data_IF_291533635677
#
_entry.id   IF_291533635677
#
_cell.length_a   1.000
_cell.length_b   1.000
_cell.length_c   1.000
_cell.angle_alpha   90.00
_cell.angle_beta   90.00
_cell.angle_gamma   90.00
#
_symmetry.space_group_name_H-M   'P 1'
#
loop_
_entity.id
_entity.type
_entity.pdbx_description
1 polymer ?
#
# COMPACT_ATOMS: atom_id res chain seq x y z
N UNK A 1 -3.35 20.01 -10.35
CA UNK A 1 -4.75 19.86 -9.45
C UNK A 1 -5.05 18.90 -8.88
N UNK A 2 -5.56 19.09 -7.53
CA UNK A 2 -5.62 18.13 -6.56
C UNK A 2 -6.58 16.74 -7.02
N UNK A 3 -6.54 15.66 -7.58
CA UNK A 3 -7.52 14.35 -7.98
C UNK A 3 -8.43 14.34 -6.89
N UNK A 4 -9.38 14.10 -6.96
CA UNK A 4 -10.90 13.83 -6.41
C UNK A 4 -10.50 12.43 -5.86
N UNK A 5 -10.06 11.47 -6.58
CA UNK A 5 -9.89 9.67 -5.71
C UNK A 5 -8.28 9.63 -5.14
N UNK A 6 -8.85 8.77 -4.37
CA UNK A 6 -7.87 8.03 -3.45
C UNK A 6 -7.60 6.54 -3.49
N UNK A 7 -6.64 5.96 -4.22
CA UNK A 7 -6.14 4.54 -4.24
C UNK A 7 -5.78 3.95 -3.48
N UNK A 8 -6.12 2.87 -3.10
CA UNK A 8 -5.85 2.00 -1.68
C UNK A 8 -5.42 0.83 -2.89
N UNK A 9 -3.96 0.72 -3.04
CA UNK A 9 -2.96 -0.38 -3.70
C UNK A 9 -2.68 -1.52 -3.16
N UNK A 10 -3.76 -2.47 -3.10
CA UNK A 10 -3.43 -3.65 -2.24
C UNK A 10 -2.86 -4.88 -3.15
N UNK A 11 -1.82 -5.99 -2.26
CA UNK A 11 -1.59 -6.93 -2.62
C UNK A 11 -0.47 -7.49 -2.22
N UNK A 12 0.28 -8.59 -2.26
CA UNK A 12 1.05 -9.31 -1.90
C UNK A 12 2.48 -8.92 -1.81
N UNK A 13 3.82 -9.30 -1.32
CA UNK A 13 5.08 -9.23 -1.16
C UNK A 13 5.80 -9.29 -2.88
N UNK A 14 6.11 -8.46 -3.57
CA UNK A 14 6.82 -8.73 -4.84
C UNK A 14 5.58 -8.70 -5.71
N UNK A 15 4.06 -8.53 -5.48
CA UNK A 15 3.51 -8.16 -6.60
C UNK A 15 3.51 -7.21 -7.38
N UNK A 16 4.28 -6.44 -7.11
CA UNK A 16 4.70 -4.72 -8.00
C UNK A 16 3.81 -3.47 -7.82
N UNK A 17 3.27 -3.51 -6.57
CA UNK A 17 2.66 -1.95 -5.76
C UNK A 17 3.68 -0.95 -5.97
N UNK A 18 5.04 -1.30 -5.79
CA UNK A 18 5.85 0.36 -5.41
C UNK A 18 6.19 0.69 -6.52
N UNK A 19 6.43 -0.79 -7.50
CA UNK A 19 6.81 -0.13 -8.72
C UNK A 19 5.58 0.36 -10.03
N UNK A 20 4.50 0.03 -9.62
CA UNK A 20 3.20 0.67 -10.38
C UNK A 20 2.84 2.06 -9.76
N UNK A 21 3.24 2.29 -8.71
CA UNK A 21 3.10 3.21 -7.96
C UNK A 21 3.72 4.58 -8.10
N UNK A 22 5.02 4.04 -8.38
CA UNK A 22 6.20 5.08 -8.54
C UNK A 22 5.99 5.07 -10.73
N UNK A 23 5.54 4.52 -11.37
CA UNK A 23 5.08 4.97 -12.74
C UNK A 23 4.15 5.51 -12.43
N UNK A 24 2.96 5.62 -11.78
CA UNK A 24 2.06 6.26 -11.82
C UNK A 24 2.34 7.93 -11.48
N UNK A 25 3.80 7.69 -10.58
CA UNK A 25 3.65 9.13 -10.08
C UNK A 25 4.34 9.66 -11.04
N UNK A 26 5.45 9.23 -11.75
CA UNK A 26 6.47 9.99 -12.79
C UNK A 26 5.76 10.17 -14.24
N UNK A 27 4.69 9.43 -14.48
CA UNK A 27 3.62 9.46 -15.94
C UNK A 27 2.15 10.42 -15.96
N UNK A 28 1.93 10.19 -14.79
CA UNK A 28 1.00 10.56 -14.68
C UNK A 28 0.65 11.65 -13.54
N UNK A 29 1.76 12.05 -13.01
CA UNK A 29 1.51 13.43 -11.59
C UNK A 29 0.88 12.96 -10.46
N UNK A 30 0.89 11.35 -10.45
CA UNK A 30 0.13 11.02 -9.04
C UNK A 30 1.00 11.02 -7.96
N UNK A 31 0.15 11.55 -6.97
CA UNK A 31 1.23 11.75 -5.63
C UNK A 31 0.63 10.59 -4.63
N UNK A 32 2.15 9.69 -4.05
CA UNK A 32 2.30 8.66 -3.50
C UNK A 32 2.04 9.41 -1.54
N UNK A 33 1.34 8.98 -1.12
CA UNK A 33 1.34 8.96 0.63
C UNK A 33 2.14 8.15 1.06
N UNK A 34 2.98 8.57 1.87
CA UNK A 34 4.11 8.04 3.32
C UNK A 34 3.31 8.00 4.47
N UNK A 35 2.73 6.49 4.42
CA UNK A 35 2.61 6.38 6.00
C UNK A 35 3.46 6.59 6.81
N UNK A 36 3.23 6.50 8.46
CA UNK A 36 3.66 6.77 9.60
C UNK A 36 4.06 5.42 9.70
N UNK A 37 5.33 5.21 10.91
CA UNK A 37 5.22 4.43 11.47
C UNK A 37 6.64 4.54 12.47
N UNK A 38 6.29 3.61 13.52
CA UNK A 38 7.33 3.54 14.65
C UNK A 38 8.09 2.16 14.50
N UNK A 39 8.30 1.62 13.07
CA UNK A 39 9.24 1.04 13.00
C UNK A 39 10.46 1.84 12.58
N UNK A 40 12.34 0.96 13.40
CA UNK A 40 13.54 1.57 12.79
C UNK A 40 13.59 1.76 11.81
N UNK A 41 14.13 2.33 10.94
CA UNK A 41 14.74 2.28 9.21
C UNK A 41 15.80 0.94 8.85
N UNK A 42 15.46 0.46 7.87
CA UNK A 42 16.57 -0.79 7.96
C UNK A 42 17.74 0.10 7.43
N UNK A 43 17.67 1.09 6.94
CA UNK A 43 19.09 1.40 6.62
C UNK A 43 18.89 2.91 6.38
N UNK A 44 19.87 4.33 6.49
CA UNK A 44 19.77 5.15 6.89
C UNK A 44 19.01 6.36 5.61
N UNK A 45 19.00 5.91 4.69
CA UNK A 45 18.37 6.26 3.45
C UNK A 45 17.30 5.51 3.04
N UNK A 46 16.12 4.93 4.10
CA UNK A 46 14.99 4.29 3.71
C UNK A 46 14.22 5.44 3.40
N UNK A 47 13.30 5.01 2.46
CA UNK A 47 12.10 6.10 1.76
C UNK A 47 11.17 4.75 2.14
N UNK A 48 9.91 5.95 1.94
CA UNK A 48 8.50 4.86 1.98
C UNK A 48 7.54 4.86 2.99
N UNK A 49 8.04 5.72 4.03
CA UNK A 49 7.68 5.41 5.46
C UNK A 49 8.06 6.93 5.78
N UNK A 50 7.17 7.93 6.73
CA UNK A 50 7.78 8.38 8.19
C UNK A 50 8.13 7.71 9.05
N UNK A 51 9.25 8.06 9.55
CA UNK A 51 9.35 7.04 10.59
C UNK A 51 9.36 8.24 11.74
N UNK A 52 8.72 7.48 12.74
CA UNK A 52 8.41 7.83 14.20
C UNK A 52 8.85 7.32 15.24
N UNK A 53 8.72 7.69 16.41
CA UNK A 53 9.04 7.37 17.45
C UNK A 53 7.62 6.76 18.37
N UNK A 54 7.67 6.03 19.55
CA UNK A 54 6.36 5.62 19.79
C UNK A 54 5.54 6.67 20.99
N UNK A 55 6.64 7.91 21.42
CA UNK A 55 5.69 8.52 21.78
C UNK A 55 5.08 10.02 20.97
N UNK A 56 5.61 9.86 19.76
CA UNK A 56 4.67 10.41 18.74
C UNK A 56 3.34 9.67 18.22
N UNK A 57 3.55 8.35 18.26
CA UNK A 57 1.99 7.68 17.79
C UNK A 57 1.04 7.72 19.08
N UNK A 58 1.51 7.95 20.32
CA UNK A 58 0.80 7.21 21.41
C UNK A 58 -0.04 9.23 21.52
N UNK A 59 0.48 10.15 21.01
CA UNK A 59 -0.10 11.83 21.00
C UNK A 59 -0.90 11.38 20.10
N UNK A 60 -0.70 11.09 18.88
CA UNK A 60 -1.59 10.73 17.53
C UNK A 60 -2.75 10.04 17.54
N UNK A 61 -2.85 8.69 18.57
CA UNK A 61 -3.43 7.79 18.65
C UNK A 61 -4.68 8.37 19.68
N UNK A 62 -4.65 9.18 20.11
CA UNK A 62 -5.64 9.48 20.45
C UNK A 62 -6.69 10.36 20.22
N UNK A 63 -5.71 11.00 18.58
CA UNK A 63 -6.87 11.82 17.90
C UNK A 63 -7.76 10.96 16.93
N UNK A 64 -8.77 11.37 16.43
CA UNK A 64 -9.35 11.00 15.51
C UNK A 64 -9.01 11.21 14.18
N UNK A 65 -7.58 11.26 14.01
CA UNK A 65 -7.45 11.74 12.45
C UNK A 65 -6.56 10.63 11.56
N UNK A 66 -6.43 9.39 12.57
CA UNK A 66 -6.10 8.46 12.13
C UNK A 66 -6.80 8.01 11.65
N UNK A 67 -7.10 7.66 10.36
CA UNK A 67 -7.60 6.82 9.54
C UNK A 67 -7.40 5.62 8.41
N UNK A 68 -6.25 4.99 8.62
CA UNK A 68 -6.15 4.03 8.10
C UNK A 68 -4.83 3.58 9.44
N UNK A 69 -4.91 2.15 9.88
CA UNK A 69 -4.29 1.73 10.72
C UNK A 69 -3.41 0.11 10.88
N UNK A 70 -2.59 -0.16 10.82
CA UNK A 70 -2.40 -1.53 11.20
C UNK A 70 -0.86 -1.43 11.75
N UNK A 71 -1.35 -3.32 12.81
CA UNK A 71 -0.15 -3.45 13.75
C UNK A 71 0.86 -4.35 13.65
N UNK A 72 1.65 -4.47 12.98
CA UNK A 72 2.56 -5.62 12.63
C UNK A 72 3.95 -5.70 12.96
N UNK A 73 4.44 -6.90 13.27
CA UNK A 73 5.94 -7.29 13.50
C UNK A 73 6.59 -5.80 14.73
N UNK A 74 5.34 -6.08 16.06
CA UNK A 74 5.35 -4.74 16.95
C UNK A 74 6.02 -3.70 16.61
N UNK A 75 4.96 -3.19 15.47
CA UNK A 75 5.11 -1.74 14.81
C UNK A 75 3.93 -1.19 14.46
N UNK A 76 3.57 0.70 14.74
CA UNK A 76 2.45 0.66 14.48
C UNK A 76 2.80 1.49 13.06
N UNK A 77 1.77 1.23 11.93
CA UNK A 77 1.86 2.05 10.73
C UNK A 77 0.32 2.46 10.83
N UNK A 78 0.32 3.99 9.96
CA UNK A 78 -1.11 4.68 9.90
C UNK A 78 -0.87 5.43 9.09
N UNK A 79 -2.14 6.07 8.75
CA UNK A 79 -2.22 7.33 7.99
C UNK A 79 -3.27 8.40 8.47
N UNK A 80 -2.94 9.42 8.24
CA UNK A 80 -4.06 10.87 8.63
C UNK A 80 -5.10 11.04 7.49
N UNK A 81 -6.13 11.72 7.98
CA UNK A 81 -7.19 12.32 7.08
C UNK A 81 -6.02 13.16 5.80
N UNK A 82 -5.92 14.42 6.24
CA UNK A 82 -4.97 15.21 6.33
C UNK A 82 -3.97 14.48 4.76
N UNK A 83 -2.90 13.47 5.19
CA UNK A 83 -2.07 12.66 4.28
C UNK A 83 -2.90 11.92 2.85
N UNK A 84 -4.18 11.55 3.46
CA UNK A 84 -4.76 10.70 2.29
C UNK A 84 -5.49 12.18 1.11
N UNK A 85 -5.98 13.49 2.10
CA UNK A 85 -6.43 14.30 1.31
C UNK A 85 -5.75 15.02 0.47
N UNK A 86 -4.39 14.93 0.56
CA UNK A 86 -3.25 15.56 -0.24
C UNK A 86 -2.74 14.68 -1.34
N UNK A 87 -2.47 13.35 -1.18
CA UNK A 87 -1.92 12.14 -1.50
C UNK A 87 -3.12 11.32 -2.44
N UNK A 88 -2.72 10.78 -3.50
CA UNK A 88 -3.38 10.11 -4.97
C UNK A 88 -3.56 8.46 -4.72
N UNK A 89 -2.39 8.11 -3.84
CA UNK A 89 -1.88 6.57 -4.15
C UNK A 89 -1.71 6.85 -2.36
N UNK A 90 -2.30 5.25 -2.20
CA UNK A 90 -1.66 4.81 -0.97
C UNK A 90 -1.63 2.84 -0.84
N UNK A 91 -0.35 2.64 -0.59
CA UNK A 91 0.01 1.20 -0.88
C UNK A 91 -0.31 0.77 0.61
N UNK A 92 -1.39 0.13 0.85
CA UNK A 92 -1.69 -0.33 2.42
C UNK A 92 -2.13 -2.44 2.21
N UNK A 93 -2.06 -2.99 3.37
CA UNK A 93 -2.53 -4.16 3.41
C UNK A 93 -4.25 -4.10 3.37
N UNK A 94 -4.52 -5.88 3.75
CA UNK A 94 -5.76 -5.81 3.54
C UNK A 94 -6.38 -5.66 5.25
N UNK A 95 -6.08 -5.09 6.37
CA UNK A 95 -6.54 -4.68 7.54
C UNK A 95 -6.28 -3.31 7.34
N UNK A 96 -5.30 -2.43 7.01
CA UNK A 96 -5.81 -1.23 6.85
C UNK A 96 -6.67 -0.96 5.74
N UNK A 97 -7.25 -1.49 4.54
CA UNK A 97 -8.17 -0.77 4.18
C UNK A 97 -9.62 -1.50 4.75
N UNK A 98 -9.53 -2.80 5.78
CA UNK A 98 -10.75 -2.43 6.40
C UNK A 98 -10.78 -1.07 7.37
N UNK A 99 -9.84 -1.01 8.00
CA UNK A 99 -9.49 0.24 9.25
C UNK A 99 -10.17 1.49 8.05
N UNK A 100 -9.83 1.38 6.95
CA UNK A 100 -9.50 2.80 6.34
C UNK A 100 -11.58 2.95 5.79
N UNK A 101 -12.42 2.02 5.44
CA UNK A 101 -13.40 2.21 5.29
C UNK A 101 -14.42 2.78 6.45
N UNK A 102 -13.81 2.38 7.66
CA UNK A 102 -14.44 2.83 8.61
C UNK A 102 -13.94 4.12 9.38
N UNK A 103 -13.24 4.68 9.22
CA UNK A 103 -12.66 5.78 9.77
C UNK A 103 -12.61 7.10 8.87
N UNK A 104 -12.40 6.62 7.30
CA UNK A 104 -12.15 7.64 6.88
C UNK A 104 -13.28 8.26 5.87
N UNK A 105 -13.44 9.78 5.87
CA UNK A 105 -15.36 10.52 5.67
C UNK A 105 -14.96 11.05 5.15
N UNK A 106 -13.40 11.41 4.34
CA UNK A 106 -13.02 12.74 3.81
C UNK A 106 -13.86 12.93 2.33
N UNK A 107 -13.15 14.11 1.47
CA UNK A 107 -13.64 14.18 0.34
C UNK A 107 -13.41 13.33 -0.86
N UNK A 108 -12.38 12.66 -0.80
CA UNK A 108 -12.03 11.80 -1.88
C UNK A 108 -12.48 10.61 -2.09
N UNK A 109 -13.06 10.48 -3.34
CA UNK A 109 -13.94 8.79 -3.73
C UNK A 109 -12.83 7.69 -3.59
N UNK A 110 -12.94 6.78 -2.55
CA UNK A 110 -12.06 5.39 -2.25
C UNK A 110 -11.97 4.59 -3.62
N UNK A 111 -11.24 4.57 -4.33
CA UNK A 111 -10.61 2.73 -5.55
C UNK A 111 -9.62 1.90 -4.48
N UNK A 112 -10.29 1.03 -4.40
CA UNK A 112 -9.29 -0.15 -4.12
C UNK A 112 -9.03 -1.27 -5.48
N UNK A 113 -7.66 -1.24 -5.63
CA UNK A 113 -7.43 -2.29 -6.21
C UNK A 113 -6.48 -3.18 -5.71
N UNK A 114 -6.88 -4.50 -5.80
CA UNK A 114 -5.82 -5.26 -5.37
C UNK A 114 -4.94 -5.74 -7.26
N UNK A 115 -3.75 -5.94 -6.79
CA UNK A 115 -2.58 -6.61 -7.36
C UNK A 115 -2.19 -8.09 -7.32
N UNK A 116 -3.08 -8.96 -8.15
CA UNK A 116 -2.69 -10.50 -7.92
C UNK A 116 -1.60 -11.01 -8.81
N UNK A 117 -0.67 -11.45 -7.80
CA UNK A 117 0.59 -12.45 -8.08
C UNK A 117 0.63 -13.56 -7.59
N UNK A 118 0.71 -14.65 -7.84
CA UNK A 118 0.71 -15.94 -7.57
C UNK A 118 2.17 -16.12 -7.33
N UNK A 119 2.24 -16.78 -5.96
CA UNK A 119 3.34 -17.26 -4.66
C UNK A 119 4.52 -17.11 -5.50
N UNK A 120 5.00 -18.16 -6.39
CA UNK A 120 6.07 -18.65 -7.49
C UNK A 120 6.64 -17.22 -7.99
N UNK A 121 5.50 -16.45 -9.21
CA UNK A 121 6.57 -15.23 -9.90
C UNK A 121 6.68 -14.16 -8.80
N UNK A 122 5.83 -13.74 -7.09
CA UNK A 122 6.10 -13.23 -6.21
C UNK A 122 7.62 -13.37 -5.40
N UNK A 123 8.18 -14.78 -5.37
CA UNK A 123 8.98 -14.75 -4.84
C UNK A 123 10.46 -15.02 -5.71
N UNK A 124 10.05 -15.09 -7.07
CA UNK A 124 11.07 -14.60 -8.35
C UNK A 124 11.34 -13.26 -8.22
N UNK A 125 10.42 -12.37 -7.84
CA UNK A 125 10.38 -10.90 -8.45
C UNK A 125 10.92 -10.41 -7.19
N UNK A 126 10.89 -10.85 -5.76
CA UNK A 126 11.85 -10.81 -4.70
C UNK A 126 13.17 -11.13 -4.71
N UNK A 127 13.33 -12.08 -5.21
CA UNK A 127 14.91 -13.02 -5.14
C UNK A 127 15.52 -11.91 -6.53
N UNK A 128 14.64 -11.70 -7.40
CA UNK A 128 15.84 -10.57 -8.41
C UNK A 128 15.81 -9.16 -7.77
N UNK A 129 15.21 -8.35 -6.47
CA UNK A 129 15.52 -7.67 -6.22
C UNK A 129 16.75 -8.28 -4.85
N UNK A 130 17.29 -9.03 -5.05
CA UNK A 130 18.39 -9.44 -3.74
C UNK A 130 17.67 -10.18 -2.70
N UNK A 131 16.76 -10.47 -2.54
CA UNK A 131 16.41 -10.69 -1.12
C UNK A 131 17.16 -12.21 -1.04
N UNK A 132 17.48 -12.28 0.65
CA UNK A 132 17.94 -13.88 1.17
C UNK A 132 16.83 -14.76 0.72
N UNK A 133 16.80 -16.15 0.60
CA UNK A 133 15.88 -16.88 0.79
C UNK A 133 15.02 -16.98 1.75
N UNK A 134 15.47 -16.83 3.05
CA UNK A 134 15.20 -16.39 4.29
C UNK A 134 13.86 -15.45 4.67
N UNK A 135 14.10 -14.26 3.86
CA UNK A 135 13.20 -13.38 3.70
C UNK A 135 12.31 -13.76 3.19
N UNK A 136 12.45 -13.95 1.84
CA UNK A 136 11.71 -14.72 0.77
C UNK A 136 10.30 -15.13 1.58
N UNK A 137 10.77 -16.05 2.32
CA UNK A 137 9.96 -17.67 2.73
C UNK A 137 9.42 -16.94 3.99
N UNK A 138 9.92 -15.77 5.07
CA UNK A 138 8.49 -15.26 5.87
C UNK A 138 8.39 -14.62 5.89
N UNK A 139 8.17 -12.85 4.40
CA UNK A 139 7.49 -13.01 3.60
C UNK A 139 6.31 -13.50 3.57
N UNK A 140 6.19 -14.75 2.57
CA UNK A 140 5.26 -15.06 2.17
C UNK A 140 4.59 -16.20 2.73
N UNK A 141 5.20 -16.06 3.99
CA UNK A 141 4.40 -16.90 5.41
C UNK A 141 3.25 -15.84 6.24
N UNK A 142 3.53 -14.77 6.00
CA UNK A 142 3.03 -13.73 6.33
C UNK A 142 2.13 -13.21 5.24
N UNK A 143 2.66 -13.08 4.17
CA UNK A 143 1.51 -12.83 3.38
C UNK A 143 0.23 -14.18 3.33
N UNK A 144 0.63 -15.11 3.88
CA UNK A 144 -0.31 -15.90 3.07
C UNK A 144 -1.27 -15.95 4.45
N UNK A 145 -0.93 -15.31 5.34
CA UNK A 145 -1.77 -15.22 6.58
C UNK A 145 -2.66 -14.02 6.58
N UNK A 146 -2.63 -12.75 5.34
CA UNK A 146 -3.41 -11.71 5.28
C UNK A 146 -3.78 -11.55 3.75
N UNK A 147 -2.92 -12.08 2.86
CA UNK A 147 -3.84 -11.66 1.46
C UNK A 147 -4.71 -12.95 1.04
N UNK A 148 -4.99 -13.63 1.58
CA UNK A 148 -5.88 -15.12 1.70
C UNK A 148 -7.02 -15.18 0.58
N UNK A 149 -7.83 -13.93 0.62
CA UNK A 149 -8.85 -13.37 -0.09
C UNK A 149 -8.96 -12.09 -0.33
N UNK A 150 -9.18 -12.20 -1.74
CA UNK A 150 -9.55 -10.67 -2.43
C UNK A 150 -11.35 -9.77 -1.77
N UNK A 151 -12.12 -11.01 -1.34
CA UNK A 151 -13.44 -10.47 -1.05
C UNK A 151 -13.35 -10.15 -0.09
N UNK A 152 -12.25 -10.24 1.13
CA UNK A 152 -11.86 -9.08 2.32
C UNK A 152 -12.24 -8.18 2.44
N UNK A 153 -11.38 -7.58 1.55
CA UNK A 153 -11.12 -5.96 1.49
C UNK A 153 -12.17 -5.43 0.19
N UNK A 154 -13.09 -6.21 -0.46
CA UNK A 154 -13.85 -6.01 -1.36
C UNK A 154 -13.54 -4.70 -2.48
N UNK A 155 -12.18 -5.19 -3.54
CA UNK A 155 -11.55 -4.31 -4.39
C UNK A 155 -12.56 -4.04 -5.39
N UNK A 156 -12.39 -2.96 -6.21
CA UNK A 156 -13.51 -2.12 -7.28
C UNK A 156 -12.84 -2.80 -8.77
N UNK A 157 -11.47 -3.51 -8.73
CA UNK A 157 -10.94 -4.15 -9.72
C UNK A 157 -9.74 -5.09 -9.31
N UNK A 158 -9.59 -6.20 -9.72
CA UNK A 158 -7.98 -7.04 -9.33
C UNK A 158 -7.46 -7.25 -11.13
N UNK A 159 -6.50 -6.47 -10.46
CA UNK A 159 -5.32 -6.71 -12.05
C UNK A 159 -4.33 -7.80 -11.81
N UNK A 160 -4.31 -8.99 -12.30
CA UNK A 160 -3.38 -9.94 -12.72
C UNK A 160 -1.78 -9.39 -13.26
N UNK A 161 -0.90 -9.62 -12.14
CA UNK A 161 0.30 -9.01 -13.05
C UNK A 161 1.43 -9.91 -13.40
N UNK A 162 1.00 -10.64 -13.47
CA UNK A 162 2.24 -12.01 -13.92
C UNK A 162 2.53 -11.87 -15.44
N UNK A 163 1.27 -11.14 -16.15
CA UNK A 163 1.54 -11.75 -17.61
C UNK A 163 1.46 -10.28 -18.47
N UNK A 164 1.97 -9.26 -17.40
CA UNK A 164 1.82 -7.51 -17.74
C UNK A 164 3.17 -6.63 -17.32
N UNK A 165 3.46 -6.34 -18.03
CA UNK A 165 4.50 -5.02 -17.48
C UNK A 165 3.66 -4.11 -16.49
N UNK A 166 4.74 -3.57 -15.69
CA UNK A 166 4.46 -2.72 -14.92
C UNK A 166 3.73 -1.36 -14.86
N UNK A 167 4.04 -0.78 -16.45
CA UNK A 167 3.47 -0.01 -17.20
C UNK A 167 1.96 -0.12 -17.93
N UNK A 168 1.67 -1.30 -18.16
CA UNK A 168 0.37 -1.64 -18.36
C UNK A 168 -0.24 -1.61 -17.30
N UNK A 169 -0.31 -2.40 -16.50
CA UNK A 169 -0.86 -2.13 -14.97
C UNK A 169 -0.95 -0.91 -14.99
N UNK A 170 -0.07 0.41 -14.61
CA UNK A 170 -0.35 1.86 -14.43
C UNK A 170 -1.04 2.24 -15.12
N UNK A 171 -0.90 2.06 -16.95
CA UNK A 171 -2.12 2.77 -17.92
C UNK A 171 -3.41 2.36 -17.61
N UNK A 172 -4.18 0.69 -16.97
CA UNK A 172 -5.09 0.44 -16.87
C UNK A 172 -5.49 1.04 -15.45
N UNK A 173 -4.97 1.22 -14.46
CA UNK A 173 -5.42 1.88 -12.88
C UNK A 173 -5.40 3.47 -13.25
N UNK A 174 -4.51 4.01 -13.99
CA UNK A 174 -4.97 5.31 -14.65
C UNK A 174 -6.19 5.45 -15.24
N UNK A 175 -6.76 4.56 -15.99
CA UNK A 175 -8.17 4.56 -16.71
C UNK A 175 -8.90 4.13 -15.80
N UNK A 176 -9.10 3.47 -14.76
CA UNK A 176 -10.20 3.37 -13.73
C UNK A 176 -9.91 4.56 -12.85
N UNK A 177 -9.10 5.16 -12.85
CA UNK A 177 -8.55 6.93 -12.06
C UNK A 177 -9.28 7.90 -12.52
N UNK A 178 -9.28 7.63 -14.10
CA UNK A 178 -10.11 8.98 -14.55
C UNK A 178 -11.44 8.71 -15.38
N UNK A 179 -11.60 7.48 -15.28
CA UNK A 179 -13.22 7.10 -15.36
C UNK A 179 -14.52 7.77 -14.28
#
# INVERSE_FOLDING_TARGET
>A
MKHDKILLLVGRSGSGKSTVADILSRQYGRYILQSYTTRPKRFEKEEGHIFVNNMFYEKVSRSRDIVAYTYFDNNHYWATTQQVNENDIYIIDPDGVTFFRSHYFGPKQVVVIWLDCGWISAASRMAAQGRSQDEIERRIANDNAVFYDPAVVGPNVILHTENHSPEEIAKEIEGVLEA
#
